data_IF_919698868350
#
_entry.id   IF_919698868350
#
_cell.length_a   1.000
_cell.length_b   1.000
_cell.length_c   1.000
_cell.angle_alpha   90.00
_cell.angle_beta   90.00
_cell.angle_gamma   90.00
#
_symmetry.space_group_name_H-M   'P 1'
#
loop_
_entity.id
_entity.type
_entity.pdbx_description
1 polymer ?
#
# COMPACT_ATOMS: atom_id res chain seq x y z
N UNK A 1 -7.81 -6.30 -18.49
CA UNK A 1 -7.43 -5.25 -18.83
C UNK A 1 -7.53 -4.79 -17.38
N UNK A 2 -6.99 -4.55 -16.30
CA UNK A 2 -7.08 -3.81 -15.28
C UNK A 2 -6.76 -2.36 -14.94
N UNK A 3 -7.81 -1.43 -14.87
CA UNK A 3 -7.86 0.11 -14.55
C UNK A 3 -6.56 0.29 -13.66
N UNK A 4 -5.84 1.02 -14.74
CA UNK A 4 -5.20 1.75 -13.39
C UNK A 4 -5.22 2.74 -13.10
N UNK A 5 -5.71 2.50 -11.45
CA UNK A 5 -5.91 2.66 -10.65
C UNK A 5 -5.20 3.89 -9.47
N UNK A 6 -5.61 4.81 -9.90
CA UNK A 6 -4.59 6.03 -9.38
C UNK A 6 -5.00 5.99 -7.91
N UNK A 7 -3.84 6.28 -7.10
CA UNK A 7 -3.91 6.49 -5.19
C UNK A 7 -3.73 7.83 -5.33
N UNK A 8 -4.81 8.37 -4.77
CA UNK A 8 -4.81 9.76 -3.94
C UNK A 8 -3.46 9.78 -2.63
N UNK A 9 -2.91 11.02 -2.82
CA UNK A 9 -1.45 10.85 -2.07
C UNK A 9 -1.95 10.31 -0.45
N UNK A 10 -3.04 10.81 -0.15
CA UNK A 10 -3.23 9.65 1.18
C UNK A 10 -3.52 8.35 1.26
N UNK A 11 -4.14 8.27 0.25
CA UNK A 11 -4.23 6.52 0.29
C UNK A 11 -2.75 5.60 -0.03
N UNK A 12 -1.64 6.62 -0.88
CA UNK A 12 -0.25 6.10 -0.67
C UNK A 12 0.40 5.84 0.40
N UNK A 13 0.16 7.19 1.02
CA UNK A 13 1.02 7.35 2.32
C UNK A 13 0.58 6.40 3.22
N UNK A 14 -0.87 6.13 3.65
CA UNK A 14 -0.82 4.72 4.54
C UNK A 14 -0.87 3.56 4.46
N UNK A 15 -0.84 3.19 2.88
CA UNK A 15 -0.22 1.88 2.35
C UNK A 15 1.12 2.17 2.57
N UNK A 16 1.63 2.93 2.52
CA UNK A 16 3.47 3.12 2.87
C UNK A 16 3.59 3.00 3.97
N UNK A 17 2.80 3.44 4.58
CA UNK A 17 3.45 3.57 6.25
C UNK A 17 3.24 2.00 6.85
N UNK A 18 2.45 1.31 6.13
CA UNK A 18 2.68 -0.02 6.97
C UNK A 18 3.44 -1.08 6.41
N UNK A 19 4.59 -0.48 5.49
CA UNK A 19 5.21 -1.19 4.65
C UNK A 19 6.96 -0.74 4.39
N UNK A 20 7.56 -1.88 5.33
CA UNK A 20 9.18 -1.90 5.59
C UNK A 20 9.84 -1.79 4.22
N UNK A 21 10.05 -0.69 3.01
CA UNK A 21 9.91 -0.23 1.62
C UNK A 21 11.10 0.63 2.16
N UNK A 22 12.08 0.62 1.46
CA UNK A 22 12.97 1.74 0.95
C UNK A 22 12.45 3.16 0.20
N UNK A 23 13.50 3.91 0.39
CA UNK A 23 12.59 5.13 0.01
C UNK A 23 12.84 5.26 -1.77
N UNK A 24 14.20 4.49 -2.26
CA UNK A 24 13.95 4.56 -3.77
C UNK A 24 12.67 3.70 -4.66
N UNK A 25 12.81 2.44 -3.72
CA UNK A 25 10.62 2.10 -4.50
C UNK A 25 9.76 3.18 -4.17
N UNK A 26 9.61 3.37 -2.87
CA UNK A 26 8.64 4.70 -2.87
C UNK A 26 8.69 5.20 -3.48
N UNK A 27 9.42 6.13 -4.08
CA UNK A 27 9.66 7.30 -4.53
C UNK A 27 9.16 6.52 -5.97
N UNK A 28 9.45 5.35 -6.21
CA UNK A 28 8.95 5.14 -7.72
C UNK A 28 7.64 4.83 -7.90
N UNK A 29 6.51 4.30 -7.09
CA UNK A 29 5.30 3.65 -6.66
C UNK A 29 4.82 5.42 -6.81
N UNK A 30 5.21 6.09 -6.23
CA UNK A 30 4.73 7.58 -5.87
C UNK A 30 4.31 7.95 -7.68
N UNK A 31 5.29 7.92 -8.19
CA UNK A 31 5.50 8.71 -9.79
C UNK A 31 4.13 8.01 -10.31
N UNK A 32 3.91 6.76 -10.34
CA UNK A 32 3.04 6.07 -11.40
C UNK A 32 2.21 5.98 -10.65
N UNK A 33 1.18 5.68 -9.25
CA UNK A 33 0.36 5.30 -8.79
C UNK A 33 -0.44 6.82 -8.10
N UNK A 34 0.16 7.56 -7.83
CA UNK A 34 -0.10 9.61 -7.43
C UNK A 34 0.21 10.16 -9.16
N UNK A 35 1.05 10.38 -9.04
CA UNK A 35 1.46 11.16 -10.38
C UNK A 35 0.86 11.01 -11.88
N UNK A 36 0.30 9.45 -11.66
CA UNK A 36 0.08 8.89 -13.01
C UNK A 36 1.26 8.56 -14.09
N UNK A 37 2.32 8.64 -13.54
CA UNK A 37 3.32 8.59 -14.66
C UNK A 37 3.50 6.87 -15.18
N UNK A 38 3.29 6.87 -16.31
CA UNK A 38 3.46 4.95 -16.87
C UNK A 38 4.68 4.52 -16.20
N UNK A 39 4.92 3.00 -16.22
CA UNK A 39 5.98 2.46 -15.88
C UNK A 39 7.00 2.55 -16.41
N UNK A 40 7.22 2.57 -17.65
CA UNK A 40 8.23 2.52 -18.69
C UNK A 40 8.92 4.13 -18.71
N UNK A 41 8.08 4.70 -18.19
CA UNK A 41 8.65 6.35 -18.37
C UNK A 41 9.12 6.53 -16.89
N UNK A 42 8.83 6.03 -16.21
CA UNK A 42 9.43 5.81 -14.64
C UNK A 42 10.51 5.58 -14.58
N UNK A 43 10.76 4.30 -15.21
CA UNK A 43 11.71 3.52 -15.13
C UNK A 43 12.79 3.95 -16.12
N UNK A 44 12.30 4.90 -17.03
CA UNK A 44 13.60 5.61 -18.18
C UNK A 44 14.03 6.69 -17.27
N UNK A 45 13.65 7.35 -16.73
CA UNK A 45 13.56 8.69 -15.96
C UNK A 45 14.08 8.50 -14.41
N UNK A 46 14.61 7.17 -14.27
CA UNK A 46 15.29 6.82 -12.98
C UNK A 46 16.68 5.85 -13.28
N UNK A 47 16.62 5.77 -14.85
CA UNK A 47 17.88 4.50 -14.86
C UNK A 47 17.43 3.56 -14.52
N UNK A 48 16.55 2.64 -14.67
CA UNK A 48 16.33 1.68 -13.76
C UNK A 48 15.19 0.59 -14.53
N UNK A 49 15.15 -0.57 -14.61
CA UNK A 49 14.43 -1.46 -15.40
C UNK A 49 13.06 -1.81 -14.79
N UNK A 50 12.52 -2.22 -15.90
CA UNK A 50 11.04 -1.78 -15.64
C UNK A 50 10.28 -2.76 -14.54
N UNK A 51 10.72 -3.90 -14.76
CA UNK A 51 10.69 -4.71 -13.34
C UNK A 51 11.16 -4.35 -12.34
N UNK A 52 12.03 -3.48 -11.78
CA UNK A 52 11.92 -2.96 -10.58
C UNK A 52 10.82 -2.00 -10.04
N UNK A 53 10.36 -0.92 -11.43
CA UNK A 53 9.28 -0.02 -11.13
C UNK A 53 7.87 -0.87 -10.81
N UNK A 54 7.94 -2.14 -11.81
CA UNK A 54 6.45 -3.04 -11.59
C UNK A 54 6.62 -3.68 -9.82
N UNK A 55 7.70 -4.29 -9.57
CA UNK A 55 7.74 -4.91 -8.10
C UNK A 55 7.36 -3.86 -7.01
N UNK A 56 7.71 -2.09 -7.10
CA UNK A 56 7.51 -1.23 -6.46
C UNK A 56 6.28 -1.13 -6.40
N UNK A 57 5.20 -1.08 -7.11
CA UNK A 57 3.97 -0.52 -7.61
C UNK A 57 3.21 -1.62 -6.91
N UNK A 58 3.73 -2.79 -7.31
CA UNK A 58 2.93 -3.67 -7.13
C UNK A 58 2.87 -4.04 -5.96
N UNK A 59 4.05 -4.04 -4.64
CA UNK A 59 3.86 -4.10 -3.80
C UNK A 59 3.68 -2.83 -2.38
N UNK A 60 3.40 -1.89 -3.24
CA UNK A 60 2.34 -0.72 -2.60
C UNK A 60 0.95 -0.98 -2.79
N UNK A 61 0.44 -1.55 -4.03
CA UNK A 61 -0.98 -1.42 -4.33
C UNK A 61 -1.36 -2.70 -3.29
N UNK A 62 -0.78 -3.54 -3.68
CA UNK A 62 -1.27 -5.06 -2.29
C UNK A 62 -1.03 -4.91 -1.08
N UNK A 63 -0.24 -3.50 -0.71
CA UNK A 63 -0.55 -3.43 0.77
C UNK A 63 -1.61 -2.62 0.86
N UNK A 64 -2.27 -2.14 0.15
CA UNK A 64 -4.02 -0.99 0.12
C UNK A 64 -4.55 -1.77 0.10
N UNK A 65 -4.57 -3.19 -1.52
CA UNK A 65 -5.56 -3.76 -1.35
C UNK A 65 -6.00 -4.99 -0.21
N UNK A 66 -5.12 -4.61 0.56
CA UNK A 66 -4.98 -5.56 1.85
C UNK A 66 -6.16 -5.19 2.78
N UNK A 67 -6.54 -3.51 2.54
CA UNK A 67 -7.39 -3.27 3.28
C UNK A 67 -8.68 -3.30 2.75
N UNK A 68 -9.71 -3.99 3.02
CA UNK A 68 -11.16 -3.91 2.65
C UNK A 68 -11.54 -2.44 2.66
N UNK A 69 -12.66 -2.29 1.73
CA UNK A 69 -13.46 -0.84 1.65
C UNK A 69 -14.20 -0.39 2.54
N UNK A 70 -13.96 0.19 3.19
CA UNK A 70 -14.38 1.12 4.47
C UNK A 70 -13.89 0.63 6.13
N UNK A 71 -12.70 -0.02 5.71
CA UNK A 71 -11.50 -0.15 6.73
C UNK A 71 -10.70 0.01 6.96
N UNK A 72 -9.91 0.66 7.62
CA UNK A 72 -8.54 1.71 7.77
C UNK A 72 -7.31 1.25 8.63
N UNK A 73 -6.07 0.91 8.12
CA UNK A 73 -4.91 0.33 8.50
C UNK A 73 -4.51 1.73 9.57
N UNK A 74 -4.75 1.29 10.78
CA UNK A 74 -4.35 2.44 11.53
C UNK A 74 -2.80 1.62 12.72
N UNK A 75 -1.58 2.59 12.48
CA UNK A 75 -0.23 2.29 13.43
C UNK A 75 -0.33 3.34 14.87
N UNK A 76 -0.29 2.95 16.05
CA UNK A 76 -1.09 3.77 17.44
C UNK A 76 0.21 3.62 18.26
N UNK A 77 0.82 3.98 19.02
CA UNK A 77 1.22 3.88 20.38
C UNK A 77 0.15 3.68 21.34
N UNK A 78 -0.31 2.49 22.36
CA UNK A 78 -1.27 2.79 23.33
C UNK A 78 -1.21 1.87 24.50
N UNK A 79 -1.29 2.29 25.38
CA UNK A 79 -1.31 1.59 27.20
C UNK A 79 -1.68 0.32 26.71
N UNK A 80 -0.89 -0.61 27.68
CA UNK A 80 -1.28 -2.15 27.53
C UNK A 80 -2.18 -2.59 27.47
N UNK A 81 -3.45 -1.75 28.38
CA UNK A 81 -4.91 -2.79 28.18
C UNK A 81 -5.64 -2.19 27.13
N UNK A 82 -5.46 -1.39 25.88
CA UNK A 82 -5.66 -0.60 24.97
C UNK A 82 -5.87 -1.65 23.91
N UNK A 83 -4.32 -2.17 23.75
CA UNK A 83 -3.58 -2.88 23.14
C UNK A 83 -3.84 -4.23 23.14
N UNK A 84 -4.39 -4.70 24.06
CA UNK A 84 -5.24 -5.90 24.71
C UNK A 84 -6.21 -5.78 23.79
N UNK A 85 -7.17 -4.93 23.81
CA UNK A 85 -8.37 -4.71 23.14
C UNK A 85 -8.28 -4.75 21.79
N UNK A 86 -7.63 -4.15 21.12
CA UNK A 86 -6.89 -4.01 19.35
C UNK A 86 -6.62 -5.27 19.45
N UNK A 87 -5.88 -5.90 19.94
CA UNK A 87 -5.38 -7.43 19.65
C UNK A 87 -6.58 -8.72 19.54
N UNK A 88 -7.45 -8.69 20.40
CA UNK A 88 -8.47 -9.15 20.30
C UNK A 88 -9.34 -9.22 19.23
N UNK A 89 -9.56 -7.53 18.55
CA UNK A 89 -10.18 -7.46 17.48
C UNK A 89 -9.66 -8.08 16.12
N UNK A 90 -8.46 -8.37 15.93
CA UNK A 90 -8.01 -9.21 14.79
C UNK A 90 -8.00 -10.60 15.06
N UNK A 91 -8.02 -11.05 15.97
CA UNK A 91 -8.16 -12.57 16.31
C UNK A 91 -9.70 -12.64 16.03
N UNK A 92 -10.59 -12.02 16.40
CA UNK A 92 -12.22 -12.24 16.09
C UNK A 92 -12.30 -11.91 14.88
N UNK A 93 -11.71 -10.88 14.41
CA UNK A 93 -11.65 -10.89 12.58
C UNK A 93 -11.34 -12.18 11.80
N UNK A 94 -11.53 -13.00 12.11
CA UNK A 94 -11.70 -14.38 11.22
C UNK A 94 -12.95 -14.40 10.26
N UNK A 95 -13.15 -13.21 10.09
CA UNK A 95 -14.33 -12.68 8.99
C UNK A 95 -13.70 -13.02 7.59
N UNK A 96 -13.24 -14.15 7.02
CA UNK A 96 -13.72 -14.86 5.34
C UNK A 96 -14.41 -13.60 5.17
N UNK A 97 -13.88 -12.81 4.45
CA UNK A 97 -14.80 -11.70 3.18
C UNK A 97 -14.50 -12.12 2.31
N UNK A 98 -14.72 -13.62 1.85
CA UNK A 98 -14.81 -14.12 -0.05
C UNK A 98 -15.21 -13.00 -0.37
N UNK A 99 -14.38 -12.12 -1.43
CA UNK A 99 -14.63 -11.30 -2.56
C UNK A 99 -15.39 -12.13 -3.23
N UNK A 100 -16.53 -11.81 -3.71
CA UNK A 100 -16.99 -12.65 -4.78
C UNK A 100 -16.62 -12.03 -5.98
#
# INVERSE_FOLDING_TARGET
MSANKLLTSDQFERAVAGLTIADRPVAMARKVLVEGMSQADCARALGVSRNAVSLAVNRVRDAHDEVPAGFERVTAILPLHQASVVKSWTEQSSLKWKVA
#
